data_IF_178451151551
#
_entry.id   IF_178451151551
#
_cell.length_a   1.000
_cell.length_b   1.000
_cell.length_c   1.000
_cell.angle_alpha   90.00
_cell.angle_beta   90.00
_cell.angle_gamma   90.00
#
_symmetry.space_group_name_H-M   'P 1'
#
loop_
_entity.id
_entity.type
_entity.pdbx_description
1 polymer ?
#
# COMPACT_ATOMS: atom_id res chain seq x y z
N UNK A 1 2.83 10.84 16.60
CA UNK A 1 3.88 9.52 15.85
C UNK A 1 2.88 8.98 15.12
N UNK A 2 3.14 8.60 14.19
CA UNK A 2 2.34 7.92 13.15
C UNK A 2 2.32 6.10 13.69
N UNK A 3 1.96 5.74 13.82
CA UNK A 3 1.46 4.26 14.72
C UNK A 3 2.01 3.59 14.02
N UNK A 4 2.86 2.33 14.67
CA UNK A 4 3.86 1.80 13.78
C UNK A 4 2.60 0.39 13.28
N UNK A 5 1.83 0.13 12.28
CA UNK A 5 1.22 -0.36 11.51
C UNK A 5 1.80 -1.49 11.08
N UNK A 6 1.33 -2.73 10.96
CA UNK A 6 1.78 -3.40 9.92
C UNK A 6 2.51 -3.05 8.81
N UNK A 7 1.64 -2.64 7.94
CA UNK A 7 2.22 -2.17 6.87
C UNK A 7 3.49 -1.17 6.66
N UNK A 8 3.73 -0.30 7.23
CA UNK A 8 4.74 0.44 8.00
C UNK A 8 6.14 -0.54 8.23
N UNK A 9 5.84 -1.26 9.48
CA UNK A 9 6.71 -2.66 9.73
C UNK A 9 7.36 -3.34 8.58
N UNK A 10 6.36 -3.64 7.67
CA UNK A 10 6.98 -4.31 6.65
C UNK A 10 7.78 -3.02 5.64
N UNK A 11 7.30 -2.33 5.33
CA UNK A 11 8.08 -1.43 4.22
C UNK A 11 9.49 -1.03 4.89
N UNK A 12 9.54 -0.71 6.27
CA UNK A 12 10.80 -0.22 6.82
C UNK A 12 11.82 -1.83 6.81
N UNK A 13 11.18 -2.60 7.59
CA UNK A 13 12.39 -3.85 6.82
C UNK A 13 12.65 -4.16 5.42
N UNK A 14 11.89 -3.41 4.98
CA UNK A 14 12.26 -4.48 3.04
C UNK A 14 13.40 -2.99 2.78
N UNK A 15 13.11 -1.36 3.19
CA UNK A 15 13.69 -0.81 2.55
C UNK A 15 15.10 -0.53 3.28
N UNK A 16 15.21 0.06 4.82
CA UNK A 16 15.93 -0.20 5.65
C UNK A 16 17.01 -1.37 5.99
N UNK A 17 16.23 -2.74 6.17
CA UNK A 17 17.50 -3.39 6.91
C UNK A 17 16.84 -4.28 5.27
N UNK A 18 16.71 -4.07 4.08
CA UNK A 18 16.84 -4.96 2.95
C UNK A 18 16.52 -6.80 3.21
N UNK A 19 15.26 -6.57 4.24
CA UNK A 19 14.36 -8.12 4.60
C UNK A 19 13.25 -7.96 3.56
N UNK A 20 12.98 -9.02 2.20
CA UNK A 20 12.15 -8.66 1.41
C UNK A 20 10.81 -10.01 2.01
N UNK A 21 9.91 -9.69 2.42
CA UNK A 21 8.62 -10.80 2.53
C UNK A 21 7.67 -10.79 1.47
N UNK A 22 7.86 -10.97 0.48
CA UNK A 22 6.61 -10.43 -0.58
C UNK A 22 5.15 -11.23 -0.04
N UNK A 23 4.32 -10.60 -0.45
CA UNK A 23 3.01 -10.99 0.01
C UNK A 23 2.09 -10.74 -0.66
N UNK A 24 0.40 -11.00 -1.18
CA UNK A 24 -0.52 -10.63 -1.41
C UNK A 24 -1.35 -9.59 -1.19
N UNK A 25 -1.62 -9.00 -2.07
CA UNK A 25 -2.55 -7.24 -1.68
C UNK A 25 -3.46 -7.59 -2.53
N UNK A 26 -4.57 -7.77 -2.28
CA UNK A 26 -5.84 -7.82 -2.55
C UNK A 26 -6.40 -6.09 -2.66
N UNK A 27 -7.45 -5.25 -3.58
CA UNK A 27 -7.73 -4.11 -3.77
C UNK A 27 -9.27 -4.60 -4.04
N UNK A 28 -10.05 -3.95 -3.70
CA UNK A 28 -11.36 -3.98 -4.08
C UNK A 28 -11.95 -2.77 -4.54
N UNK A 29 -12.96 -2.56 -5.56
CA UNK A 29 -13.92 -1.54 -5.66
C UNK A 29 -15.25 -2.33 -5.13
N UNK A 30 -15.64 -1.22 -4.09
CA UNK A 30 -16.86 -1.15 -3.19
C UNK A 30 -17.86 -0.97 -4.18
N UNK A 31 -19.06 -1.58 -4.27
CA UNK A 31 -20.38 -0.92 -4.29
C UNK A 31 -20.86 -0.14 -3.25
N UNK A 32 -22.08 0.54 -3.56
CA UNK A 32 -23.02 1.10 -2.38
C UNK A 32 -23.52 0.47 -1.22
N UNK A 33 -23.43 -0.87 -1.51
CA UNK A 33 -23.90 -2.01 -0.48
C UNK A 33 -22.86 -2.09 -0.14
N UNK A 34 -21.77 -1.82 -0.15
CA UNK A 34 -20.05 -2.60 0.30
C UNK A 34 -19.72 -3.62 -0.40
N UNK A 35 -20.57 -4.26 -1.21
CA UNK A 35 -20.03 -5.61 -1.81
C UNK A 35 -19.13 -5.36 -3.09
N UNK A 36 -18.33 -6.18 -2.99
CA UNK A 36 -17.10 -5.76 -4.29
C UNK A 36 -17.72 -5.97 -5.52
N UNK A 37 -17.35 -5.22 -6.50
CA UNK A 37 -18.01 -5.00 -7.82
C UNK A 37 -16.38 -5.52 -9.18
N UNK A 38 -15.28 -5.38 -8.06
CA UNK A 38 -14.08 -5.41 -9.05
C UNK A 38 -13.13 -6.01 -7.58
N UNK A 39 -12.14 -6.74 -7.65
CA UNK A 39 -10.99 -7.38 -6.92
C UNK A 39 -10.07 -7.46 -7.71
N UNK A 40 -8.77 -7.09 -8.05
CA UNK A 40 -7.71 -7.19 -8.22
C UNK A 40 -6.79 -7.74 -6.96
N UNK A 41 -6.20 -8.85 -7.68
CA UNK A 41 -5.11 -9.47 -6.72
C UNK A 41 -3.92 -9.54 -7.15
N UNK A 42 -3.08 -9.06 -6.42
CA UNK A 42 -1.31 -9.00 -6.93
C UNK A 42 -0.19 -9.76 -6.01
N UNK A 43 0.10 -10.17 -6.48
CA UNK A 43 0.77 -11.87 -5.97
C UNK A 43 2.11 -11.22 -5.93
N UNK A 44 3.30 -11.36 -4.92
CA UNK A 44 3.88 -11.30 -4.65
C UNK A 44 5.10 -9.71 -4.83
N UNK A 45 4.11 -9.17 -3.94
CA UNK A 45 4.49 -7.73 -3.58
C UNK A 45 5.30 -7.32 -2.46
N UNK A 46 5.66 -6.34 -3.07
CA UNK A 46 7.37 -5.90 -1.97
C UNK A 46 7.22 -4.32 -2.03
N UNK A 47 7.70 -3.11 -1.06
CA UNK A 47 8.17 -2.14 -1.14
C UNK A 47 8.93 -2.19 -1.58
N UNK A 48 9.14 -1.00 -2.60
CA UNK A 48 10.19 -0.34 -3.73
C UNK A 48 10.52 1.26 -2.88
N UNK A 49 9.72 1.60 -2.42
CA UNK A 49 9.97 3.16 -1.79
C UNK A 49 8.74 3.43 -0.92
N UNK A 50 9.36 4.69 -0.14
CA UNK A 50 8.22 4.95 1.05
C UNK A 50 8.91 6.65 1.10
N UNK A 51 7.93 7.38 0.47
CA UNK A 51 8.43 9.12 0.56
C UNK A 51 6.99 9.24 1.55
N UNK A 52 7.86 10.19 2.76
CA UNK A 52 7.42 11.10 3.64
C UNK A 52 7.68 12.04 3.27
N UNK A 53 5.89 13.28 3.02
CA UNK A 53 5.82 14.30 2.14
C UNK A 53 6.24 15.65 3.19
N UNK A 54 6.96 16.49 2.53
CA UNK A 54 8.20 17.58 3.81
C UNK A 54 7.01 18.09 4.08
N UNK A 55 7.24 18.43 5.97
CA UNK A 55 6.33 19.17 6.82
C UNK A 55 6.71 20.46 6.64
N UNK A 56 5.96 20.97 5.74
CA UNK A 56 5.96 22.89 6.20
C UNK A 56 5.22 23.28 7.42
N UNK A 57 5.82 23.92 8.12
CA UNK A 57 4.98 24.59 9.73
C UNK A 57 3.61 26.01 9.29
N UNK A 58 4.26 26.65 7.38
CA UNK A 58 3.82 27.37 7.40
C UNK A 58 3.02 27.31 6.80
N UNK A 59 2.23 25.95 5.87
CA UNK A 59 1.12 25.35 5.15
C UNK A 59 0.31 24.43 5.88
N UNK A 60 -0.78 25.27 5.86
CA UNK A 60 -1.94 24.18 6.29
C UNK A 60 -2.20 22.99 5.28
N UNK A 61 -1.32 22.18 5.05
CA UNK A 61 -1.85 20.93 4.04
C UNK A 61 -1.71 19.42 4.88
N UNK A 62 -2.65 18.73 4.41
CA UNK A 62 -2.72 17.31 5.14
C UNK A 62 -1.11 16.83 4.18
N UNK A 63 -0.63 16.01 5.31
CA UNK A 63 0.37 15.14 5.44
C UNK A 63 -0.04 13.73 4.93
N UNK A 64 0.60 13.80 3.47
CA UNK A 64 0.45 12.18 2.63
C UNK A 64 1.60 11.68 2.60
N UNK A 65 1.44 10.13 2.54
CA UNK A 65 2.52 9.24 2.69
C UNK A 65 2.32 8.27 1.73
N UNK A 66 3.48 8.38 0.72
CA UNK A 66 3.46 7.63 -0.31
C UNK A 66 3.99 6.95 -0.53
N UNK A 67 3.57 5.07 -0.94
CA UNK A 67 3.84 3.93 -1.07
C UNK A 67 4.27 3.69 -2.47
N UNK A 68 5.67 3.28 -2.50
CA UNK A 68 5.47 2.64 -4.32
C UNK A 68 6.11 1.19 -3.80
N UNK A 69 5.26 -0.16 -5.04
CA UNK A 69 5.44 -1.45 -4.28
C UNK A 69 5.87 -1.92 -5.88
N UNK A 70 6.79 -2.55 -5.80
CA UNK A 70 6.65 -3.96 -6.98
C UNK A 70 5.57 -5.07 -7.07
N UNK A 71 5.31 -5.42 -8.50
CA UNK A 71 4.68 -6.99 -7.84
C UNK A 71 4.87 -7.75 -9.20
N UNK A 72 4.74 -9.09 -9.14
CA UNK A 72 5.18 -9.89 -10.62
C UNK A 72 4.14 -9.98 -11.19
N UNK A 73 2.75 -10.18 -11.15
CA UNK A 73 1.88 -10.28 -11.89
C UNK A 73 0.06 -9.75 -10.99
N UNK A 74 -0.69 -9.46 -12.06
CA UNK A 74 -2.22 -9.16 -11.18
C UNK A 74 -3.36 -10.11 -11.60
N UNK A 75 -4.17 -10.42 -10.94
CA UNK A 75 -5.78 -10.71 -12.06
C UNK A 75 -6.50 -9.84 -11.72
N UNK A 76 -7.49 -9.83 -12.43
CA UNK A 76 -8.87 -9.38 -12.29
C UNK A 76 -10.36 -10.49 -11.71
N UNK A 77 -10.92 -10.04 -11.51
CA UNK A 77 -12.10 -10.39 -10.93
C UNK A 77 -13.20 -9.59 -10.93
N UNK A 78 -14.24 -9.32 -12.20
CA UNK A 78 -15.27 -8.95 -11.87
C UNK A 78 -16.47 -9.61 -11.05
N UNK A 79 -17.28 -9.35 -10.33
CA UNK A 79 -18.38 -10.40 -9.47
C UNK A 79 -19.54 -9.37 -10.11
N UNK A 80 -20.32 -10.18 -10.29
CA UNK A 80 -21.71 -10.28 -10.96
C UNK A 80 -22.77 -10.39 -9.91
#
# INVERSE_FOLDING_TARGET
VLKETEIIKWCRKAIEDYVFEPTTVTIKLLGEDHNSLITWNLTHVWPKKWDIADLDAYKNEILVETLEMNYNFFTVKYES
#
